data_IF_296322842211
#
_entry.id   IF_296322842211
#
_cell.length_a   1.000
_cell.length_b   1.000
_cell.length_c   1.000
_cell.angle_alpha   90.00
_cell.angle_beta   90.00
_cell.angle_gamma   90.00
#
_symmetry.space_group_name_H-M   'P 1'
#
loop_
_entity.id
_entity.type
_entity.pdbx_description
1 polymer ?
#
# COMPACT_ATOMS: atom_id res chain seq x y z
N UNK A 1 -12.37 8.03 -18.41
CA UNK A 1 -13.33 7.14 -19.19
C UNK A 1 -12.80 5.48 -18.82
N UNK A 2 -14.04 5.15 -18.58
CA UNK A 2 -14.01 2.86 -17.61
C UNK A 2 -13.99 2.70 -19.22
N UNK A 3 -12.88 1.57 -19.08
CA UNK A 3 -12.48 0.34 -20.29
C UNK A 3 -13.19 -0.82 -19.44
N UNK A 4 -13.07 -2.05 -19.97
CA UNK A 4 -13.77 -3.27 -19.51
C UNK A 4 -12.47 -3.75 -19.65
N UNK A 5 -12.14 -4.80 -18.16
CA UNK A 5 -10.52 -5.08 -18.23
C UNK A 5 -11.22 -6.74 -18.08
N UNK A 6 -10.56 -7.98 -18.34
CA UNK A 6 -10.90 -8.96 -17.93
C UNK A 6 -9.76 -9.65 -16.83
N UNK A 7 -10.21 -9.78 -16.17
CA UNK A 7 -9.13 -10.63 -14.61
C UNK A 7 -9.14 -11.44 -14.98
N UNK A 8 -7.55 -11.59 -15.17
CA UNK A 8 -6.68 -12.49 -15.73
C UNK A 8 -6.37 -13.69 -14.59
N UNK A 9 -6.27 -13.14 -13.02
CA UNK A 9 -6.44 -14.02 -12.12
C UNK A 9 -7.12 -13.29 -10.76
N UNK A 10 -7.05 -14.32 -9.71
CA UNK A 10 -7.58 -13.77 -8.42
C UNK A 10 -7.11 -14.89 -7.89
N UNK A 11 -6.68 -14.56 -6.77
CA UNK A 11 -5.84 -15.19 -5.80
C UNK A 11 -5.63 -14.86 -4.35
N UNK A 12 -5.99 -15.65 -3.66
CA UNK A 12 -5.66 -15.36 -2.31
C UNK A 12 -4.75 -15.27 -1.68
N UNK A 13 -4.82 -13.63 -0.92
CA UNK A 13 -3.38 -13.28 0.11
C UNK A 13 -3.89 -13.48 0.93
N UNK A 14 -4.80 -13.38 2.11
CA UNK A 14 -5.27 -13.58 3.62
C UNK A 14 -6.66 -14.37 3.31
N UNK A 15 -7.28 -14.71 4.62
CA UNK A 15 -8.56 -14.77 4.82
C UNK A 15 -9.55 -13.63 4.08
N UNK A 16 -9.32 -12.32 4.26
CA UNK A 16 -10.05 -11.31 4.14
C UNK A 16 -9.61 -10.22 2.95
N UNK A 17 -8.26 -10.83 1.84
CA UNK A 17 -7.81 -9.98 1.02
C UNK A 17 -7.44 -10.82 0.32
N UNK A 18 -7.91 -10.20 -1.29
CA UNK A 18 -7.86 -10.74 -2.77
C UNK A 18 -6.20 -9.53 -3.89
N UNK A 19 -5.80 -10.43 -4.36
CA UNK A 19 -5.08 -9.97 -5.67
C UNK A 19 -5.51 -10.15 -6.35
N UNK A 20 -6.26 -8.95 -7.44
CA UNK A 20 -6.62 -8.89 -8.72
C UNK A 20 -5.89 -8.89 -10.09
N UNK A 21 -5.36 -9.45 -10.50
CA UNK A 21 -4.46 -9.04 -12.37
C UNK A 21 -5.44 -9.15 -12.76
N UNK A 22 -5.22 -8.21 -14.43
CA UNK A 22 -6.18 -7.72 -15.18
C UNK A 22 -5.00 -8.20 -16.45
N UNK A 23 -5.72 -8.55 -17.88
CA UNK A 23 -4.98 -8.73 -18.72
C UNK A 23 -4.55 -7.29 -19.21
N UNK A 24 -3.35 -7.36 -20.23
CA UNK A 24 -2.73 -6.26 -20.48
C UNK A 24 -4.07 -5.34 -21.09
N UNK A 25 -3.59 -4.20 -21.17
CA UNK A 25 -4.91 -3.25 -22.28
C UNK A 25 -3.96 -2.23 -22.31
N UNK A 26 -4.12 -1.55 -23.53
CA UNK A 26 -3.54 -0.56 -24.43
C UNK A 26 -3.68 0.23 -23.43
N UNK A 27 -2.93 1.48 -22.97
CA UNK A 27 -3.18 2.99 -22.53
C UNK A 27 -3.17 2.91 -20.94
N UNK A 28 -2.78 1.15 -20.18
CA UNK A 28 -2.81 1.05 -18.80
C UNK A 28 -1.43 1.06 -18.32
N UNK A 29 -0.27 2.22 -19.11
CA UNK A 29 0.82 2.43 -18.30
C UNK A 29 0.57 2.46 -16.97
N UNK A 30 1.42 2.65 -16.00
CA UNK A 30 1.31 3.44 -14.69
C UNK A 30 2.86 3.45 -13.76
N UNK A 31 2.71 4.61 -13.26
CA UNK A 31 4.06 4.48 -12.55
C UNK A 31 3.81 3.80 -10.96
N UNK A 32 5.05 3.59 -10.13
CA UNK A 32 4.59 2.71 -8.64
C UNK A 32 4.22 4.06 -8.22
N UNK A 33 3.09 3.41 -7.17
CA UNK A 33 1.90 4.26 -6.19
C UNK A 33 0.98 5.27 -6.98
N UNK A 34 0.41 4.60 -8.09
CA UNK A 34 -0.98 4.84 -8.55
C UNK A 34 -1.91 3.99 -7.95
N UNK A 35 -3.04 4.49 -8.33
CA UNK A 35 -4.12 3.32 -8.14
C UNK A 35 -5.27 3.32 -9.40
N UNK A 36 -5.95 2.15 -9.69
CA UNK A 36 -6.87 1.92 -10.46
C UNK A 36 -8.47 2.61 -9.68
N UNK A 37 -8.98 2.98 -10.11
CA UNK A 37 -10.95 3.06 -10.05
C UNK A 37 -11.58 2.27 -10.57
N UNK A 38 -11.96 1.34 -9.85
CA UNK A 38 -12.76 0.09 -10.07
C UNK A 38 -14.54 0.47 -10.21
N UNK A 39 -15.44 -0.17 -10.68
CA UNK A 39 -16.39 0.49 -11.49
C UNK A 39 -17.74 -0.85 -11.14
N UNK A 40 -18.44 -1.48 -10.00
CA UNK A 40 -19.26 -2.39 -10.34
C UNK A 40 -20.76 -1.77 -10.32
N UNK A 41 -21.68 -2.55 -10.38
CA UNK A 41 -23.20 -2.99 -9.85
C UNK A 41 -22.78 -4.09 -8.91
N UNK A 42 -23.46 -3.68 -7.84
CA UNK A 42 -23.12 -4.31 -6.85
C UNK A 42 -24.84 -4.29 -5.70
N UNK A 43 -25.71 -5.29 -5.97
CA UNK A 43 -26.75 -5.14 -5.06
C UNK A 43 -27.95 -4.15 -5.85
N UNK A 44 -27.32 -3.65 -7.27
CA UNK A 44 -28.38 -2.44 -8.29
C UNK A 44 -27.50 -1.66 -7.62
N UNK A 45 -27.04 -1.29 -6.79
CA UNK A 45 -25.82 0.24 -6.92
C UNK A 45 -24.86 0.04 -7.68
N UNK A 46 -24.37 1.29 -8.45
CA UNK A 46 -23.43 1.75 -8.81
C UNK A 46 -22.10 2.40 -7.99
N UNK A 47 -20.90 1.01 -7.89
CA UNK A 47 -20.42 1.48 -6.67
C UNK A 47 -18.98 1.79 -7.63
N UNK A 48 -17.98 2.81 -7.12
CA UNK A 48 -16.80 2.77 -7.59
C UNK A 48 -15.76 2.99 -6.60
N UNK A 49 -14.60 2.19 -6.40
CA UNK A 49 -13.65 2.56 -5.43
C UNK A 49 -12.32 2.28 -6.18
N UNK A 50 -11.18 3.19 -5.59
CA UNK A 50 -9.99 3.14 -5.74
C UNK A 50 -9.01 2.04 -5.27
N UNK A 51 -7.97 1.58 -5.80
CA UNK A 51 -7.77 0.43 -5.41
C UNK A 51 -5.62 0.85 -5.97
N UNK A 52 -5.00 1.06 -5.22
CA UNK A 52 -3.89 1.27 -5.36
C UNK A 52 -3.27 -0.13 -6.21
N UNK A 53 -2.06 0.36 -7.22
CA UNK A 53 -1.74 -0.68 -8.06
C UNK A 53 -0.80 -1.25 -7.20
N UNK A 54 -0.31 -2.61 -7.03
CA UNK A 54 0.70 -3.67 -6.33
C UNK A 54 1.61 -4.14 -7.19
N UNK A 55 1.55 -4.28 -8.10
CA UNK A 55 2.56 -4.88 -9.57
C UNK A 55 3.66 -3.31 -9.72
N UNK A 56 4.45 -4.28 -10.30
CA UNK A 56 5.60 -2.93 -10.71
C UNK A 56 5.35 -2.91 -12.58
N UNK A 57 5.53 -1.95 -13.14
CA UNK A 57 5.42 -1.69 -14.68
C UNK A 57 6.21 -2.76 -15.77
N UNK A 58 5.24 -3.10 -15.95
CA UNK A 58 6.09 -4.59 -17.22
C UNK A 58 5.40 -6.00 -16.61
N UNK A 59 4.84 -5.72 -15.27
CA UNK A 59 3.89 -7.17 -14.64
C UNK A 59 2.55 -7.19 -14.99
N UNK A 60 2.14 -8.39 -14.82
CA UNK A 60 0.69 -8.05 -14.95
C UNK A 60 0.12 -7.06 -13.92
N UNK A 61 -1.09 -6.03 -14.71
CA UNK A 61 -1.73 -4.77 -13.75
C UNK A 61 -2.58 -5.67 -12.48
N UNK A 62 -1.93 -5.23 -11.52
CA UNK A 62 -2.54 -5.64 -9.93
C UNK A 62 -3.15 -5.42 -8.87
N UNK A 63 -4.18 -5.43 -8.63
CA UNK A 63 -4.39 -4.29 -7.21
C UNK A 63 -5.03 -5.46 -6.16
N UNK A 64 -4.74 -5.38 -5.03
CA UNK A 64 -5.39 -5.91 -3.83
C UNK A 64 -5.83 -5.22 -2.74
N UNK A 65 -7.51 -6.04 -2.87
CA UNK A 65 -8.42 -5.81 -2.11
C UNK A 65 -8.61 -6.65 -0.63
N UNK A 66 -8.99 -5.35 -0.07
CA UNK A 66 -8.91 -6.16 1.24
C UNK A 66 -10.42 -5.92 1.61
N UNK A 67 -11.26 -6.84 2.07
CA UNK A 67 -12.61 -7.11 2.73
C UNK A 67 -12.29 -5.88 4.11
N UNK A 68 -13.43 -5.22 3.86
CA UNK A 68 -14.00 -4.24 5.10
C UNK A 68 -15.08 -4.47 5.97
N UNK A 69 -15.60 -4.73 7.27
CA UNK A 69 -16.67 -4.54 7.58
C UNK A 69 -17.76 -4.09 7.03
N UNK A 70 -18.94 -4.25 5.98
CA UNK A 70 -20.03 -3.94 5.65
C UNK A 70 -19.42 -3.06 4.84
N UNK A 71 -18.73 -3.40 3.92
CA UNK A 71 -17.81 -2.80 2.64
C UNK A 71 -18.21 -3.54 1.22
N UNK A 72 -19.61 -3.04 0.81
CA UNK A 72 -20.48 -3.97 -0.13
C UNK A 72 -19.03 -4.08 -1.53
N UNK A 73 -18.55 -3.04 -2.09
CA UNK A 73 -17.66 -3.35 -2.94
C UNK A 73 -16.54 -4.47 -2.35
N UNK A 74 -16.05 -4.43 -1.51
CA UNK A 74 -14.60 -4.94 -0.84
C UNK A 74 -15.22 -6.66 -0.66
N UNK A 75 -16.68 -7.00 -0.36
CA UNK A 75 -16.91 -8.22 -0.45
C UNK A 75 -17.23 -8.77 -1.38
N UNK A 76 -17.72 -8.04 -2.93
CA UNK A 76 -17.95 -8.45 -3.98
C UNK A 76 -16.64 -8.67 -4.66
N UNK A 77 -15.08 -7.83 -4.84
CA UNK A 77 -14.24 -8.23 -4.94
C UNK A 77 -13.93 -9.32 -4.37
N UNK A 78 -14.05 -9.74 -3.33
CA UNK A 78 -13.83 -11.39 -3.14
C UNK A 78 -14.26 -12.53 -3.38
N UNK A 79 -15.24 -12.06 -4.05
CA UNK A 79 -16.06 -13.51 -4.88
C UNK A 79 -16.00 -13.08 -6.81
N UNK A 80 -14.96 -12.27 -6.95
CA UNK A 80 -14.33 -12.11 -8.33
C UNK A 80 -13.72 -13.39 -8.86
N UNK A 81 -13.94 -13.83 -10.08
CA UNK A 81 -13.25 -14.70 -10.39
C UNK A 81 -12.62 -14.67 -11.90
N UNK A 82 -11.31 -15.70 -12.38
CA UNK A 82 -11.05 -15.13 -13.63
C UNK A 82 -11.87 -15.18 -14.74
N UNK A 83 -11.39 -14.49 -15.90
CA UNK A 83 -12.62 -14.53 -16.92
C UNK A 83 -13.30 -13.57 -16.94
N UNK A 84 -14.21 -13.03 -15.45
CA UNK A 84 -14.80 -11.94 -15.41
C UNK A 84 -14.51 -10.46 -16.36
N UNK A 85 -15.49 -9.65 -16.49
CA UNK A 85 -15.31 -8.32 -16.93
C UNK A 85 -15.49 -7.41 -15.74
N UNK A 86 -14.39 -6.41 -15.91
CA UNK A 86 -15.27 -5.25 -13.96
C UNK A 86 -14.49 -3.88 -15.09
N UNK A 87 -14.91 -2.51 -15.30
CA UNK A 87 -15.20 -1.56 -15.36
C UNK A 87 -13.73 -1.02 -15.15
N UNK A 88 -12.76 -0.58 -15.41
CA UNK A 88 -11.47 0.28 -14.70
C UNK A 88 -11.02 1.58 -15.48
N UNK A 89 -10.58 2.61 -14.38
CA UNK A 89 -10.15 3.50 -15.02
C UNK A 89 -8.51 3.73 -15.13
N UNK A 90 -8.35 4.27 -16.21
CA UNK A 90 -7.07 4.33 -16.54
C UNK A 90 -6.38 4.39 -15.03
N UNK A 91 -4.93 4.31 -14.94
CA UNK A 91 -4.16 5.04 -13.39
C UNK A 91 -3.63 5.91 -13.20
N UNK A 92 -4.60 6.50 -12.03
CA UNK A 92 -4.45 7.70 -12.08
C UNK A 92 -3.52 7.80 -10.39
N UNK A 93 -3.18 8.82 -9.68
CA UNK A 93 -2.55 9.22 -8.30
C UNK A 93 -1.19 9.85 -8.77
N UNK A 94 -0.93 10.89 -7.41
CA UNK A 94 0.29 11.54 -7.28
C UNK A 94 1.35 11.38 -6.17
N UNK A 95 0.50 9.93 -5.36
CA UNK A 95 1.37 9.25 -4.48
C UNK A 95 2.49 8.09 -5.17
N UNK A 96 3.38 8.99 -5.86
CA UNK A 96 4.54 7.87 -6.88
C UNK A 96 5.79 8.34 -6.52
N UNK A 97 6.87 7.22 -6.14
CA UNK A 97 8.27 7.31 -5.98
C UNK A 97 8.65 7.82 -7.38
N UNK A 98 9.08 8.72 -7.20
CA UNK A 98 10.20 9.69 -8.42
C UNK A 98 11.70 9.41 -8.59
N UNK A 99 12.31 8.71 -7.92
CA UNK A 99 13.73 7.98 -8.15
C UNK A 99 14.64 8.60 -6.97
N UNK A 100 13.99 8.40 -6.03
CA UNK A 100 14.33 8.57 -4.58
C UNK A 100 15.43 7.52 -4.20
N UNK A 101 16.82 7.39 -3.55
CA UNK A 101 17.61 6.58 -3.83
C UNK A 101 17.42 5.96 -2.16
N UNK A 102 16.97 6.87 -1.20
CA UNK A 102 16.84 6.04 0.34
C UNK A 102 15.89 6.47 0.84
N UNK A 103 14.94 5.52 0.73
CA UNK A 103 13.44 5.57 0.85
C UNK A 103 12.73 5.07 2.49
N UNK A 104 11.80 5.28 3.37
CA UNK A 104 11.15 4.81 4.11
C UNK A 104 9.65 4.19 3.99
N UNK A 105 9.55 3.23 4.03
CA UNK A 105 8.13 2.92 3.28
C UNK A 105 7.09 2.86 4.97
N UNK A 106 5.80 3.02 5.35
CA UNK A 106 5.40 2.76 6.50
C UNK A 106 3.86 2.64 6.29
N UNK A 107 3.60 1.55 6.70
CA UNK A 107 2.42 0.69 6.00
C UNK A 107 1.97 -0.21 7.28
N UNK A 108 0.28 -0.13 6.60
CA UNK A 108 -0.77 -1.01 7.78
C UNK A 108 -1.58 -1.50 6.87
N UNK A 109 -1.92 -2.91 7.14
CA UNK A 109 -2.83 -3.41 6.75
C UNK A 109 -3.03 -3.59 5.20
N UNK A 110 -3.77 -2.90 4.38
CA UNK A 110 -4.04 -3.16 2.86
C UNK A 110 -3.32 -1.66 2.49
N UNK A 111 -2.76 -0.74 2.88
CA UNK A 111 -1.76 0.25 2.77
C UNK A 111 -0.26 -0.23 2.47
N UNK A 112 -0.25 -1.59 2.44
CA UNK A 112 1.04 -2.36 1.65
C UNK A 112 1.16 -2.12 0.15
N UNK A 113 -0.28 -2.47 -0.25
CA UNK A 113 -0.09 -1.81 -1.86
C UNK A 113 0.29 -1.41 -2.46
N UNK A 114 0.34 -0.22 -2.28
CA UNK A 114 1.07 1.16 -3.35
C UNK A 114 2.74 0.68 -2.77
N UNK A 115 2.95 0.33 -1.51
CA UNK A 115 4.67 0.16 -0.88
C UNK A 115 5.12 -1.09 -1.78
N UNK A 116 4.54 -2.56 -2.06
CA UNK A 116 5.20 -2.90 -2.96
C UNK A 116 5.53 -2.74 -4.05
N UNK A 117 4.64 -2.08 -4.94
CA UNK A 117 5.02 -1.47 -6.19
C UNK A 117 6.26 -0.43 -6.26
N UNK A 118 6.42 0.56 -4.92
CA UNK A 118 7.52 1.30 -5.12
C UNK A 118 8.62 0.70 -4.43
N UNK A 119 8.42 -0.28 -3.56
CA UNK A 119 9.77 -0.73 -3.37
C UNK A 119 10.35 -1.86 -3.90
N UNK A 120 9.52 -2.47 -4.64
CA UNK A 120 10.12 -3.08 -6.05
C UNK A 120 10.51 -2.56 -7.45
N UNK A 121 10.18 -1.42 -7.26
CA UNK A 121 10.69 -0.48 -8.61
C UNK A 121 11.72 0.49 -8.01
N UNK A 122 12.04 0.76 -6.56
CA UNK A 122 13.20 1.66 -6.11
C UNK A 122 14.13 0.87 -5.64
N UNK A 123 14.19 -1.21 -5.63
CA UNK A 123 15.08 -1.40 -5.15
C UNK A 123 15.67 -1.94 -6.78
N UNK A 124 14.49 -2.21 -7.47
CA UNK A 124 15.38 -2.50 -8.92
C UNK A 124 16.05 -1.44 -9.78
N UNK A 125 15.49 -0.22 -9.80
CA UNK A 125 16.65 1.25 -9.64
C UNK A 125 18.26 1.04 -8.97
N UNK A 126 18.13 0.12 -8.09
CA UNK A 126 19.86 0.49 -7.49
C UNK A 126 19.12 1.01 -5.63
N UNK A 127 18.42 1.50 -5.54
CA UNK A 127 18.04 2.38 -4.37
C UNK A 127 17.96 1.14 -2.93
N UNK A 128 17.61 1.80 -1.99
CA UNK A 128 17.68 1.25 -0.85
C UNK A 128 16.31 1.78 0.11
N UNK A 129 15.94 0.75 0.59
CA UNK A 129 14.49 0.71 1.02
C UNK A 129 14.24 -0.12 2.47
N UNK A 130 13.58 0.91 3.08
CA UNK A 130 13.62 0.50 4.41
C UNK A 130 11.41 0.12 4.82
N UNK A 131 11.06 -0.66 4.57
CA UNK A 131 9.60 -1.36 5.20
C UNK A 131 9.53 -1.00 6.68
N UNK A 132 8.74 -0.42 7.02
CA UNK A 132 7.85 -1.13 8.62
C UNK A 132 6.38 -1.16 7.87
N UNK A 133 6.10 -2.53 8.28
CA UNK A 133 4.53 -2.83 7.76
C UNK A 133 3.70 -3.63 9.34
N UNK A 134 2.77 -3.46 9.77
CA UNK A 134 1.99 -3.45 10.57
C UNK A 134 0.54 -4.15 10.19
N UNK A 135 0.12 -5.38 11.09
CA UNK A 135 -0.44 -6.31 11.07
C UNK A 135 -0.76 -6.48 12.03
N UNK A 136 -2.08 -7.44 12.03
CA UNK A 136 -2.80 -7.63 13.12
C UNK A 136 -2.18 -8.90 13.65
N UNK A 137 -1.37 -9.76 12.70
CA UNK A 137 -0.95 -11.04 13.00
C UNK A 137 -0.36 -11.39 11.90
N UNK A 138 0.67 -12.88 11.61
CA UNK A 138 1.43 -12.73 10.48
C UNK A 138 0.45 -13.58 9.24
N UNK A 139 -0.67 -13.69 9.49
CA UNK A 139 -1.55 -14.85 8.86
C UNK A 139 -2.80 -13.41 8.04
N UNK A 140 -2.38 -12.24 8.60
CA UNK A 140 -3.10 -11.18 8.03
C UNK A 140 -1.94 -10.47 7.06
N UNK A 141 -0.98 -10.81 6.74
CA UNK A 141 0.11 -9.87 6.17
C UNK A 141 -0.57 -9.74 4.75
N UNK A 142 -0.49 -8.87 3.94
CA UNK A 142 -0.96 -9.41 2.48
C UNK A 142 0.38 -9.10 1.79
N UNK A 143 0.35 -9.74 0.60
CA UNK A 143 1.98 -10.01 -0.17
C UNK A 143 3.22 -10.52 0.23
N UNK A 144 2.85 -11.20 1.49
CA UNK A 144 3.67 -11.62 2.14
C UNK A 144 4.73 -12.36 1.21
N UNK A 145 4.30 -13.24 0.82
CA UNK A 145 5.33 -14.12 -0.70
C UNK A 145 5.88 -13.26 -1.53
N UNK A 146 4.94 -12.31 -1.70
CA UNK A 146 6.09 -11.14 -2.60
C UNK A 146 6.87 -10.37 -1.84
N UNK A 147 6.94 -10.01 -1.01
CA UNK A 147 7.82 -9.33 0.07
C UNK A 147 8.74 -9.91 0.82
N UNK A 148 8.51 -11.04 1.07
CA UNK A 148 9.79 -12.50 0.99
C UNK A 148 10.62 -12.32 -0.27
N UNK A 149 10.29 -12.40 -1.15
CA UNK A 149 11.01 -12.67 -2.41
C UNK A 149 12.21 -11.47 -2.91
N UNK A 150 11.25 -9.96 -2.71
CA UNK A 150 12.14 -8.87 -3.03
C UNK A 150 12.80 -8.87 -1.69
N UNK A 151 13.27 -9.19 -0.10
CA UNK A 151 13.97 -9.68 1.02
C UNK A 151 15.16 -10.62 0.38
N UNK A 152 14.77 -11.92 -0.17
CA UNK A 152 15.80 -12.44 -0.78
C UNK A 152 16.52 -11.94 -1.95
N UNK A 153 16.00 -11.10 -3.04
CA UNK A 153 16.38 -10.84 -4.59
C UNK A 153 17.71 -9.55 -3.97
N UNK A 154 16.91 -8.62 -3.08
CA UNK A 154 17.93 -7.43 -2.38
C UNK A 154 17.88 -7.46 -0.92
N UNK A 155 18.61 -8.45 -0.27
CA UNK A 155 18.95 -8.61 0.71
C UNK A 155 19.69 -7.71 2.24
N UNK A 156 20.99 -6.76 0.75
CA UNK A 156 21.22 -5.87 1.28
C UNK A 156 20.77 -4.54 1.15
N UNK A 157 20.30 -4.26 0.56
CA UNK A 157 19.20 -3.02 0.34
C UNK A 157 17.87 -2.90 0.71
N UNK A 158 17.22 -4.11 0.94
CA UNK A 158 15.91 -4.10 1.74
C UNK A 158 15.64 -4.11 3.26
N UNK A 159 15.43 -3.73 3.80
CA UNK A 159 14.79 -3.86 5.22
C UNK A 159 13.47 -3.85 5.60
N UNK A 160 12.94 -5.19 5.69
CA UNK A 160 11.64 -5.37 5.99
C UNK A 160 11.49 -5.70 7.79
N UNK A 161 10.40 -4.82 7.97
CA UNK A 161 10.38 -4.48 9.74
C UNK A 161 8.51 -4.91 9.67
N UNK A 162 8.48 -6.14 10.42
CA UNK A 162 6.96 -6.57 10.68
C UNK A 162 6.35 -6.21 11.93
N UNK A 163 5.65 -5.47 12.33
CA UNK A 163 4.92 -5.26 13.30
C UNK A 163 3.47 -5.29 13.69
N UNK A 164 3.26 -6.21 14.58
CA UNK A 164 2.30 -7.46 15.16
C UNK A 164 2.08 -6.88 16.38
N UNK A 165 -0.05 -6.31 15.94
CA UNK A 165 -0.91 -5.79 16.90
C UNK A 165 -1.54 -7.16 18.00
N UNK A 166 -1.88 -8.31 17.54
CA UNK A 166 -2.32 -9.47 18.35
C UNK A 166 -1.50 -10.46 18.26
N UNK A 167 -0.42 -11.04 17.84
CA UNK A 167 0.73 -12.11 17.98
C UNK A 167 1.63 -11.37 18.31
N UNK A 168 2.35 -12.06 19.29
CA UNK A 168 3.03 -11.38 20.59
C UNK A 168 4.93 -12.20 19.43
N UNK A 169 5.64 -11.04 19.31
CA UNK A 169 7.17 -11.76 18.40
C UNK A 169 8.06 -11.44 20.02
N UNK A 170 9.64 -12.16 19.62
CA UNK A 170 10.16 -11.81 20.60
C UNK A 170 10.97 -10.46 21.12
N UNK A 171 10.80 -9.38 19.75
CA UNK A 171 11.15 -8.49 20.02
C UNK A 171 10.55 -7.06 20.29
N UNK A 172 9.86 -7.00 21.82
CA UNK A 172 9.10 -5.88 22.41
C UNK A 172 8.82 -4.84 21.54
N UNK A 173 9.32 -3.85 20.95
CA UNK A 173 9.62 -3.16 20.28
C UNK A 173 8.22 -3.25 18.65
N UNK A 174 8.62 -4.08 18.55
CA UNK A 174 7.85 -4.99 17.14
C UNK A 174 6.67 -5.51 18.06
N UNK A 175 6.17 -5.32 19.02
CA UNK A 175 4.63 -6.00 19.43
C UNK A 175 3.80 -4.67 19.47
N UNK A 176 2.32 -4.32 19.09
CA UNK A 176 1.23 -3.58 18.83
C UNK A 176 1.46 -2.78 17.94
N UNK A 177 0.83 -1.62 17.94
CA UNK A 177 0.94 -0.64 16.23
C UNK A 177 1.82 -0.10 16.02
N UNK A 178 1.71 0.49 14.83
CA UNK A 178 2.89 1.08 14.01
C UNK A 178 2.12 2.75 14.40
N UNK A 179 3.16 3.36 15.16
CA UNK A 179 3.19 4.78 15.79
C UNK A 179 4.40 5.39 15.49
N UNK A 180 4.14 6.57 15.94
CA UNK A 180 5.61 7.74 15.72
C UNK A 180 6.12 7.41 17.05
N UNK A 181 5.96 6.84 18.03
CA UNK A 181 7.03 6.37 18.94
C UNK A 181 8.01 5.49 18.74
N UNK A 182 7.47 4.28 17.91
CA UNK A 182 7.69 3.35 17.24
C UNK A 182 9.01 3.36 16.51
N UNK A 183 8.16 4.06 15.66
CA UNK A 183 9.40 4.59 13.92
C UNK A 183 9.97 5.35 14.68
N UNK A 184 10.48 6.59 15.62
CA UNK A 184 11.67 6.90 16.61
C UNK A 184 12.25 6.27 17.24
N UNK A 185 11.56 5.24 17.85
CA UNK A 185 12.66 4.03 18.79
C UNK A 185 13.32 3.23 17.66
N UNK A 186 12.69 2.70 16.64
CA UNK A 186 13.18 1.69 15.33
C UNK A 186 14.72 2.81 14.63
N UNK A 187 14.32 3.89 14.50
CA UNK A 187 15.71 5.11 14.08
C UNK A 187 16.96 5.20 15.25
N UNK A 188 16.11 5.56 16.56
CA UNK A 188 17.15 5.41 17.34
C UNK A 188 18.04 3.85 17.64
N UNK A 189 17.43 2.79 17.26
CA UNK A 189 18.38 1.40 17.26
C UNK A 189 18.98 0.92 15.58
N UNK A 190 18.97 2.30 14.72
CA UNK A 190 19.64 1.78 13.79
C UNK A 190 18.62 1.14 12.46
N UNK A 191 17.74 0.64 12.97
CA UNK A 191 16.81 -0.43 12.04
C UNK A 191 16.33 0.45 10.65
N UNK A 192 16.04 1.71 10.67
CA UNK A 192 14.94 2.55 9.82
C UNK A 192 16.13 4.06 10.11
N UNK A 193 16.49 4.54 8.70
CA UNK A 193 18.00 5.22 8.53
C UNK A 193 16.69 6.49 8.17
N UNK A 194 16.39 7.38 9.16
CA UNK A 194 15.56 8.75 9.13
C UNK A 194 16.14 9.47 8.50
N UNK A 195 17.58 10.03 9.15
CA UNK A 195 18.53 11.14 8.78
C UNK A 195 18.69 10.79 7.25
N UNK A 196 19.07 9.46 6.37
CA UNK A 196 19.30 9.54 5.04
C UNK A 196 18.26 9.23 4.22
N UNK A 197 17.39 9.00 4.91
CA UNK A 197 15.48 9.14 3.89
C UNK A 197 15.96 10.04 3.00
N UNK A 198 15.66 9.87 1.81
CA UNK A 198 15.10 10.90 0.88
C UNK A 198 13.85 10.74 1.09
N UNK A 199 13.27 10.58 1.44
CA UNK A 199 11.87 10.50 1.34
C UNK A 199 10.96 9.45 2.05
N UNK A 200 9.87 9.85 2.91
CA UNK A 200 9.03 8.82 3.46
C UNK A 200 8.10 8.32 2.84
N UNK A 201 7.18 7.65 2.74
CA UNK A 201 6.05 7.14 2.22
C UNK A 201 5.27 6.51 3.15
N UNK A 202 3.75 6.70 3.52
CA UNK A 202 3.05 6.44 4.56
C UNK A 202 1.21 6.26 4.07
N UNK A 203 1.27 4.80 4.28
CA UNK A 203 -0.32 4.49 3.74
C UNK A 203 -0.46 3.09 4.62
N UNK A 204 -2.10 3.74 5.27
CA UNK A 204 -2.58 2.97 6.33
C UNK A 204 -3.64 3.62 6.90
N UNK A 205 -4.19 3.23 8.35
CA UNK A 205 -5.07 4.09 9.19
C UNK A 205 -4.82 5.35 9.64
N UNK A 206 -5.90 7.06 9.37
CA UNK A 206 -5.56 8.01 9.02
C UNK A 206 -4.27 8.60 10.73
N UNK A 207 -5.20 7.75 11.88
CA UNK A 207 -4.49 7.84 12.86
C UNK A 207 -2.76 7.34 12.92
N UNK A 208 -2.60 6.80 12.08
CA UNK A 208 -0.84 5.83 11.96
C UNK A 208 -0.09 7.29 11.42
N UNK A 209 -0.86 7.40 9.87
CA UNK A 209 -0.42 8.73 9.29
C UNK A 209 -0.14 9.93 10.29
N UNK A 210 -1.04 10.31 11.27
CA UNK A 210 -1.28 11.88 11.65
C UNK A 210 0.10 11.69 12.63
N UNK A 211 0.27 10.58 13.36
CA UNK A 211 1.19 10.25 14.50
C UNK A 211 2.27 10.24 13.52
N UNK A 212 2.46 9.16 12.79
CA UNK A 212 4.23 9.43 11.96
C UNK A 212 4.27 10.55 11.82
N UNK A 213 3.70 11.15 10.97
CA UNK A 213 3.89 12.59 10.29
C UNK A 213 3.85 13.72 11.08
N UNK A 214 3.37 13.41 12.51
CA UNK A 214 3.92 14.64 13.42
C UNK A 214 5.38 14.04 13.90
N UNK A 215 5.60 12.89 13.86
CA UNK A 215 6.83 12.60 14.57
C UNK A 215 7.94 12.62 13.52
N UNK A 216 7.72 12.59 12.42
CA UNK A 216 8.80 13.32 11.58
C UNK A 216 9.22 14.70 11.25
N UNK A 217 8.33 15.45 11.51
CA UNK A 217 8.13 16.93 11.77
C UNK A 217 8.72 17.15 12.61
N UNK A 218 8.68 16.82 14.30
CA UNK A 218 9.34 16.65 15.33
C UNK A 218 10.69 16.21 14.93
N UNK A 219 10.88 15.14 14.33
CA UNK A 219 12.11 14.68 14.13
C UNK A 219 13.41 16.09 12.84
N UNK A 220 12.84 17.07 12.80
CA UNK A 220 12.89 17.70 11.62
C UNK A 220 12.91 18.00 9.99
N UNK A 221 12.28 16.84 9.82
CA UNK A 221 11.93 15.92 8.09
C UNK A 221 11.50 17.44 7.57
N UNK A 222 11.89 17.98 6.06
CA UNK A 222 11.29 18.34 5.55
C UNK A 222 10.07 18.06 4.83
N UNK A 223 8.39 18.39 4.85
CA UNK A 223 7.40 18.35 4.58
C UNK A 223 7.78 17.26 3.05
N UNK A 224 8.27 18.18 2.20
CA UNK A 224 8.48 17.78 1.10
C UNK A 224 8.63 16.16 0.75
N UNK A 225 9.78 15.94 1.49
CA UNK A 225 9.70 14.74 1.69
C UNK A 225 8.86 13.66 2.46
N UNK A 226 7.85 14.11 2.82
CA UNK A 226 6.74 13.19 3.32
C UNK A 226 5.78 13.12 2.90
N UNK A 227 5.09 11.56 2.23
CA UNK A 227 4.07 11.71 1.30
C UNK A 227 3.20 10.98 1.73
N UNK A 228 1.78 10.75 1.80
CA UNK A 228 1.02 10.12 2.27
C UNK A 228 -0.68 9.63 1.68
N UNK A 229 -0.83 8.90 1.60
CA UNK A 229 -2.23 8.41 1.08
C UNK A 229 -3.37 7.63 2.12
N UNK A 230 -4.08 8.05 2.36
CA UNK A 230 -5.14 7.70 3.34
C UNK A 230 -5.77 6.71 2.39
N UNK A 231 -6.58 5.24 2.81
CA UNK A 231 -7.34 5.06 2.83
C UNK A 231 -8.39 5.33 3.77
N UNK A 232 -10.10 5.62 2.86
CA UNK A 232 -11.01 5.74 3.66
C UNK A 232 -11.83 4.30 3.69
N UNK A 233 -12.59 4.11 5.05
CA UNK A 233 -13.23 3.09 5.44
C UNK A 233 -14.85 3.34 4.61
N UNK A 234 -15.58 2.42 4.50
CA UNK A 234 -17.11 3.29 4.37
C UNK A 234 -17.37 3.17 5.49
N UNK A 235 -17.92 4.81 5.78
CA UNK A 235 -18.04 5.28 6.98
C UNK A 235 -17.18 6.62 7.06
N UNK A 236 -16.49 6.81 6.28
CA UNK A 236 -15.21 8.12 6.40
C UNK A 236 -16.02 9.13 5.26
N UNK A 237 -16.79 10.49 5.64
CA UNK A 237 -17.35 10.93 4.29
C UNK A 237 -16.34 11.66 3.86
N UNK A 238 -15.94 11.32 2.10
CA UNK A 238 -15.00 11.99 1.49
C UNK A 238 -15.20 13.60 1.98
N UNK A 239 -14.15 14.31 2.66
CA UNK A 239 -14.08 15.88 3.31
C UNK A 239 -13.95 16.52 1.60
N UNK A 240 -15.17 17.01 1.22
CA UNK A 240 -14.94 17.66 -0.53
C UNK A 240 -13.53 18.26 -0.56
N UNK A 241 -13.34 18.78 -2.25
CA UNK A 241 -11.78 19.19 -2.13
C UNK A 241 -11.84 20.63 -1.83
N UNK A 242 -10.77 21.04 -1.01
CA UNK A 242 -11.18 22.74 -0.78
C UNK A 242 -11.07 22.92 -2.46
N UNK A 243 -12.03 23.84 -2.49
CA UNK A 243 -11.86 24.99 -4.16
C UNK A 243 -11.17 26.00 -3.43
N UNK A 244 -9.83 26.03 -3.78
CA UNK A 244 -9.00 27.06 -3.58
C UNK A 244 -9.47 27.95 -4.77
N UNK A 245 -10.26 29.32 -4.35
CA UNK A 245 -10.06 30.80 -4.81
C UNK A 245 -8.87 30.99 -5.08
#
# INVERSE_FOLDING_TARGET
MFHDLTIRTVRQETAEAVAISFDAADGFDWRPGQYLTLRAMVDGVDLRRSYSIASLPGEALTVGVKQVPDGAFSTFAQALEAGAKIAVMAPEGRFVWKGEQNIVLVAAGSGVTPMISIAGAALASGATVTLVYGNRSTATIMFRAALDMLKDRYMERFTLIHVLSRETQDVALLNGRVTGEKIARLAQSGAVDLDGAEAVFLCGPGEMIDNVTAMLKDHGMPKERVHFERFFTEGDTPRAPRSDA
#
